data_IF_400634682879
#
_entry.id   IF_400634682879
#
_cell.length_a   1.000
_cell.length_b   1.000
_cell.length_c   1.000
_cell.angle_alpha   90.00
_cell.angle_beta   90.00
_cell.angle_gamma   90.00
#
_symmetry.space_group_name_H-M   'P 1'
#
loop_
_entity.id
_entity.type
_entity.pdbx_description
1 polymer ?
#
# COMPACT_ATOMS: atom_id res chain seq x y z
N UNK A 1 0.30 7.76 10.05
CA UNK A 1 0.48 5.87 9.71
C UNK A 1 0.67 5.45 11.03
N UNK A 2 -0.73 4.78 10.98
CA UNK A 2 -0.72 3.69 12.53
C UNK A 2 0.44 2.70 12.59
N UNK A 3 1.28 2.83 13.88
CA UNK A 3 2.35 2.15 14.14
C UNK A 3 1.78 0.18 14.77
N UNK A 4 2.19 -1.01 14.21
CA UNK A 4 1.50 -1.86 14.60
C UNK A 4 1.33 -2.49 15.75
N UNK A 5 2.06 -1.52 16.82
CA UNK A 5 1.98 -1.87 17.94
C UNK A 5 0.58 -1.45 18.70
N UNK A 6 -0.17 -0.25 18.17
CA UNK A 6 -1.47 0.01 18.77
C UNK A 6 -3.02 -0.58 18.38
N UNK A 7 -2.67 -1.09 17.00
CA UNK A 7 -3.86 -1.49 15.85
C UNK A 7 -4.43 -2.70 16.95
N UNK A 8 -4.00 -3.48 17.88
CA UNK A 8 -4.76 -4.67 18.15
C UNK A 8 -5.79 -3.79 19.12
N UNK A 9 -5.31 -2.70 19.62
CA UNK A 9 -5.94 -1.93 21.25
C UNK A 9 -6.99 -1.01 20.15
N UNK A 10 -7.05 -0.72 19.14
CA UNK A 10 -7.58 -0.02 18.64
C UNK A 10 -9.31 -0.66 17.55
N UNK A 11 -8.63 -2.39 17.17
CA UNK A 11 -9.37 -3.10 16.76
C UNK A 11 -10.63 -3.50 17.89
N UNK A 12 -10.05 -3.58 19.30
CA UNK A 12 -10.93 -3.29 20.33
C UNK A 12 -11.91 -2.51 20.64
N UNK A 13 -11.47 -1.07 20.65
CA UNK A 13 -11.67 0.09 21.08
C UNK A 13 -13.19 0.36 20.00
N UNK A 14 -12.51 0.78 18.75
CA UNK A 14 -13.78 0.85 17.05
C UNK A 14 -14.86 0.24 17.67
N UNK A 15 -15.45 -0.82 18.00
CA UNK A 15 -16.62 -1.39 17.54
C UNK A 15 -17.09 -0.51 19.29
N UNK A 16 -16.53 -0.18 20.28
CA UNK A 16 -17.40 0.24 21.60
C UNK A 16 -17.90 2.15 20.89
N UNK A 17 -17.58 2.70 19.93
CA UNK A 17 -17.96 3.57 19.50
C UNK A 17 -19.36 3.81 18.88
N UNK A 18 -19.79 2.00 18.68
CA UNK A 18 -21.54 1.73 18.65
C UNK A 18 -22.27 1.58 19.77
N UNK A 19 -21.51 2.12 21.11
CA UNK A 19 -22.62 2.04 22.40
C UNK A 19 -23.52 2.84 22.20
N UNK A 20 -25.15 2.45 22.78
CA UNK A 20 -25.76 3.63 22.57
C UNK A 20 -25.53 4.28 24.48
N UNK A 21 -24.59 4.38 25.16
CA UNK A 21 -24.47 5.29 26.38
C UNK A 21 -23.63 6.45 25.64
N UNK A 22 -24.32 7.36 25.57
CA UNK A 22 -22.74 8.38 25.49
C UNK A 22 -21.77 8.82 26.05
N UNK A 23 -21.96 8.59 27.53
CA UNK A 23 -20.76 7.67 28.24
C UNK A 23 -19.86 7.42 27.96
N UNK A 24 -20.18 6.29 27.42
CA UNK A 24 -19.03 5.34 26.99
C UNK A 24 -18.99 5.56 25.35
N UNK A 25 -19.49 6.19 24.49
CA UNK A 25 -18.65 6.81 23.74
C UNK A 25 -18.11 7.70 23.52
N UNK A 26 -18.24 8.91 24.34
CA UNK A 26 -17.22 9.84 24.42
C UNK A 26 -15.82 8.95 25.63
N UNK A 27 -15.92 8.24 26.23
CA UNK A 27 -14.91 8.00 27.09
C UNK A 27 -13.89 7.20 25.91
N UNK A 28 -14.78 6.24 25.34
CA UNK A 28 -14.47 5.35 24.23
C UNK A 28 -12.90 6.21 23.15
N UNK A 29 -13.57 7.54 22.48
CA UNK A 29 -13.45 8.93 21.76
C UNK A 29 -11.75 9.01 22.58
N UNK A 30 -11.96 9.47 23.43
CA UNK A 30 -10.92 9.74 24.44
C UNK A 30 -9.72 8.81 24.67
N UNK A 31 -9.75 7.46 24.88
CA UNK A 31 -8.89 6.05 25.38
C UNK A 31 -8.25 5.77 23.22
N UNK A 32 -9.25 6.20 22.51
CA UNK A 32 -8.77 5.85 20.70
C UNK A 32 -7.88 7.14 20.65
N UNK A 33 -7.65 8.57 21.24
CA UNK A 33 -7.10 9.79 21.32
C UNK A 33 -5.93 9.46 22.04
N UNK A 34 -6.03 8.93 23.31
CA UNK A 34 -4.54 8.63 24.31
C UNK A 34 -3.63 7.57 23.05
N UNK A 35 -4.69 6.25 22.77
CA UNK A 35 -3.79 5.41 22.31
C UNK A 35 -2.83 5.78 20.92
N UNK A 36 -3.78 6.62 20.04
CA UNK A 36 -2.92 7.11 19.19
C UNK A 36 -1.74 8.35 19.52
N UNK A 37 -1.90 8.97 20.23
CA UNK A 37 -1.21 9.67 21.39
C UNK A 37 0.10 8.58 21.17
N UNK A 38 0.31 7.83 22.22
CA UNK A 38 1.06 6.53 22.26
C UNK A 38 2.48 6.64 21.47
N UNK A 39 1.99 6.60 20.43
CA UNK A 39 2.59 6.15 19.17
C UNK A 39 2.63 7.48 18.11
N UNK A 40 2.53 8.30 19.08
CA UNK A 40 2.90 9.51 18.27
C UNK A 40 2.08 10.21 16.91
N UNK A 41 0.81 9.84 16.22
CA UNK A 41 -0.06 9.85 15.82
C UNK A 41 -1.48 10.03 16.17
N UNK A 42 -1.88 10.55 14.86
CA UNK A 42 -3.70 10.99 15.78
C UNK A 42 -4.71 10.67 14.87
N UNK A 43 -5.97 11.43 14.99
CA UNK A 43 -7.05 10.65 14.18
C UNK A 43 -6.82 10.80 12.67
N UNK A 44 -6.54 11.71 12.34
CA UNK A 44 -6.16 12.32 10.92
C UNK A 44 -5.11 11.06 10.34
N UNK A 45 -4.16 10.49 10.92
CA UNK A 45 -3.50 9.18 10.55
C UNK A 45 -4.31 7.98 10.38
N UNK A 46 -5.47 7.59 11.95
CA UNK A 46 -6.16 7.06 11.41
C UNK A 46 -7.17 6.87 10.28
N UNK A 47 -8.13 8.00 9.77
CA UNK A 47 -8.21 8.02 8.68
C UNK A 47 -8.05 7.62 7.51
N UNK A 48 -6.50 8.39 7.17
CA UNK A 48 -5.92 8.00 6.27
C UNK A 48 -5.27 6.45 6.16
N UNK A 49 -5.17 5.93 7.67
CA UNK A 49 -4.78 4.59 7.24
C UNK A 49 -5.87 3.61 6.94
N UNK A 50 -7.44 3.91 7.54
CA UNK A 50 -8.48 2.76 6.89
C UNK A 50 -8.67 3.17 5.58
N UNK A 51 -9.03 4.82 5.14
CA UNK A 51 -9.06 4.98 3.49
C UNK A 51 -7.92 3.90 2.74
N UNK A 52 -6.46 3.90 2.99
CA UNK A 52 -5.56 2.87 2.32
C UNK A 52 -5.99 1.45 2.55
N UNK A 53 -6.53 1.18 3.62
CA UNK A 53 -7.12 -0.29 3.69
C UNK A 53 -8.06 -0.56 3.25
N UNK A 54 -9.11 0.30 3.07
CA UNK A 54 -10.22 0.05 1.93
C UNK A 54 -9.67 -0.72 0.60
N UNK A 55 -8.60 -0.37 0.19
CA UNK A 55 -8.17 -0.79 -1.12
C UNK A 55 -8.18 -2.00 -1.59
N UNK A 56 -8.18 -3.07 -0.54
CA UNK A 56 -7.84 -4.27 -0.68
C UNK A 56 -9.19 -4.83 -1.30
N UNK A 57 -9.00 -4.78 -2.36
CA UNK A 57 -10.31 -5.15 -3.71
C UNK A 57 -10.35 -6.84 -3.46
N UNK A 58 -11.74 -6.95 -3.33
CA UNK A 58 -12.25 -8.16 -3.78
C UNK A 58 -12.02 -8.47 -4.84
N UNK A 59 -11.18 -9.77 -5.40
CA UNK A 59 -10.78 -10.47 -6.47
C UNK A 59 -12.15 -9.89 -7.51
N UNK A 60 -12.00 -9.17 -8.41
CA UNK A 60 -12.62 -9.39 -9.83
C UNK A 60 -13.31 -10.71 -10.48
N UNK A 61 -14.55 -10.57 -10.70
CA UNK A 61 -15.08 -11.74 -11.53
C UNK A 61 -14.79 -11.73 -12.84
N UNK A 62 -14.39 -12.99 -13.36
CA UNK A 62 -13.70 -13.61 -14.36
C UNK A 62 -14.41 -13.51 -15.81
N UNK A 63 -15.02 -12.30 -16.32
CA UNK A 63 -15.37 -12.49 -17.57
C UNK A 63 -14.83 -11.31 -18.09
N UNK A 64 -14.18 -11.94 -19.31
CA UNK A 64 -13.79 -11.73 -20.74
C UNK A 64 -12.43 -10.73 -20.05
N UNK A 65 -11.79 -10.36 -19.10
CA UNK A 65 -10.77 -9.82 -19.02
C UNK A 65 -9.07 -10.42 -18.52
N UNK A 66 -8.06 -10.11 -18.99
CA UNK A 66 -6.46 -10.89 -18.33
C UNK A 66 -7.15 -11.15 -16.61
N UNK A 67 -6.95 -12.34 -16.54
CA UNK A 67 -7.50 -13.00 -15.36
C UNK A 67 -5.95 -13.03 -14.21
N UNK A 68 -5.72 -11.85 -13.79
CA UNK A 68 -4.44 -11.87 -12.59
C UNK A 68 -4.42 -13.11 -11.92
N UNK A 69 -5.37 -14.01 -11.33
CA UNK A 69 -5.22 -14.70 -10.45
C UNK A 69 -5.08 -16.41 -10.93
N UNK A 70 -5.26 -16.30 -12.23
CA UNK A 70 -5.02 -17.12 -13.36
C UNK A 70 -3.33 -17.37 -13.85
N UNK A 71 -3.15 -16.37 -14.34
CA UNK A 71 -1.73 -15.76 -14.27
C UNK A 71 -0.71 -16.08 -13.32
N UNK A 72 -0.79 -15.76 -12.37
CA UNK A 72 -0.20 -16.18 -10.97
C UNK A 72 0.27 -17.43 -10.70
N UNK A 73 -0.76 -18.05 -10.87
CA UNK A 73 -1.21 -19.73 -10.56
C UNK A 73 -0.15 -20.37 -11.57
N UNK A 74 -0.44 -20.27 -13.09
CA UNK A 74 0.62 -20.36 -13.91
C UNK A 74 2.11 -20.17 -14.07
N UNK A 75 2.03 -18.51 -13.13
CA UNK A 75 4.01 -18.07 -12.70
C UNK A 75 4.22 -19.05 -11.67
N UNK A 76 3.65 -19.49 -10.69
CA UNK A 76 3.72 -20.23 -9.92
C UNK A 76 3.86 -21.18 -10.26
N UNK A 77 3.72 -22.16 -11.19
CA UNK A 77 4.14 -23.80 -11.55
C UNK A 77 5.04 -24.06 -12.33
N UNK A 78 5.70 -23.54 -12.84
CA UNK A 78 6.73 -23.89 -13.54
C UNK A 78 7.76 -25.25 -12.82
N UNK A 79 7.87 -24.97 -11.41
CA UNK A 79 8.84 -26.35 -11.33
C UNK A 79 10.07 -26.11 -11.24
N UNK A 80 10.89 -24.99 -12.18
CA UNK A 80 12.28 -24.58 -12.20
C UNK A 80 12.67 -23.59 -11.28
N UNK A 81 14.25 -23.41 -11.26
CA UNK A 81 14.30 -21.79 -10.66
C UNK A 81 14.37 -20.89 -11.40
N UNK A 82 13.53 -20.44 -12.13
CA UNK A 82 13.56 -19.24 -13.01
C UNK A 82 13.94 -18.06 -12.40
N UNK A 83 14.99 -17.78 -12.27
CA UNK A 83 15.73 -16.11 -11.48
C UNK A 83 15.65 -14.95 -12.84
N UNK A 84 15.74 -15.28 -13.77
CA UNK A 84 16.09 -14.88 -15.45
C UNK A 84 14.86 -13.78 -15.08
N UNK A 85 16.02 -12.48 -15.36
CA UNK A 85 15.24 -11.11 -14.96
C UNK A 85 13.91 -11.10 -15.87
N UNK A 86 13.89 -11.36 -17.35
CA UNK A 86 12.48 -11.42 -18.55
C UNK A 86 11.51 -12.35 -17.46
N UNK A 87 11.84 -13.38 -17.10
CA UNK A 87 11.17 -14.37 -16.62
C UNK A 87 9.85 -14.11 -15.73
N UNK A 88 8.04 -14.38 -15.97
CA UNK A 88 7.35 -14.08 -15.22
C UNK A 88 7.81 -13.60 -13.69
N UNK A 89 6.99 -12.58 -12.90
CA UNK A 89 7.40 -12.90 -10.98
C UNK A 89 6.73 -14.30 -11.11
N UNK A 90 7.14 -14.65 -9.86
CA UNK A 90 6.56 -15.69 -9.13
C UNK A 90 5.79 -15.14 -8.02
N UNK A 91 6.16 -13.88 -7.68
CA UNK A 91 5.79 -12.79 -6.63
C UNK A 91 4.44 -12.54 -6.99
N UNK A 92 3.15 -12.49 -5.95
CA UNK A 92 1.91 -12.15 -6.36
C UNK A 92 2.11 -10.76 -6.56
N UNK A 93 3.00 -9.69 -5.76
CA UNK A 93 2.76 -8.56 -5.67
C UNK A 93 4.29 -8.11 -4.59
N UNK A 94 4.23 -6.67 -3.87
CA UNK A 94 5.04 -6.30 -2.70
C UNK A 94 4.53 -5.49 -1.30
N UNK A 95 4.53 -5.80 -0.31
CA UNK A 95 4.31 -5.26 0.91
C UNK A 95 4.35 -3.72 0.86
N UNK A 96 3.80 -3.11 0.78
CA UNK A 96 3.82 -1.78 0.63
C UNK A 96 3.40 -0.87 1.96
N UNK A 97 2.47 -1.22 2.62
CA UNK A 97 2.38 -0.50 3.49
C UNK A 97 2.11 -1.24 5.00
N UNK A 98 2.23 -2.84 4.98
CA UNK A 98 2.38 -4.00 6.11
C UNK A 98 3.28 -4.66 5.42
N UNK A 99 4.02 -5.20 6.11
CA UNK A 99 5.05 -6.39 6.17
C UNK A 99 4.17 -7.94 6.37
N UNK A 100 2.68 -8.35 6.38
CA UNK A 100 2.00 -9.26 6.72
C UNK A 100 0.79 -8.88 5.32
N UNK A 101 0.60 -8.19 4.97
CA UNK A 101 0.04 -7.73 3.02
C UNK A 101 0.39 -7.49 1.96
N UNK A 102 0.51 -8.71 1.42
CA UNK A 102 0.99 -8.27 -0.03
C UNK A 102 -0.04 -7.53 -1.11
N UNK A 103 0.07 -6.61 -1.09
CA UNK A 103 -0.75 -5.64 -1.98
C UNK A 103 -0.32 -6.55 -3.23
N UNK A 104 -1.11 -6.85 -4.24
CA UNK A 104 -0.93 -7.11 -5.53
C UNK A 104 -0.03 -6.14 -7.16
N UNK A 105 0.34 -6.92 -7.90
CA UNK A 105 1.45 -5.81 -8.66
C UNK A 105 0.47 -4.76 -9.31
N UNK A 106 -0.40 -4.91 -9.92
CA UNK A 106 -1.77 -3.63 -10.00
C UNK A 106 -1.65 -3.01 -9.24
N UNK A 107 -2.38 -2.97 -7.73
CA UNK A 107 -1.94 -1.92 -7.43
C UNK A 107 -0.74 -1.34 -6.67
N UNK A 108 0.10 -2.13 -6.57
CA UNK A 108 1.52 -1.62 -6.23
C UNK A 108 1.65 -0.52 -7.58
N UNK A 109 0.87 -0.67 -8.39
CA UNK A 109 1.73 0.21 -9.92
C UNK A 109 0.84 1.54 -9.75
N UNK A 110 -0.28 1.41 -9.26
CA UNK A 110 -1.43 2.46 -9.04
C UNK A 110 -0.76 3.36 -7.85
N UNK A 111 -0.05 2.61 -6.79
CA UNK A 111 0.09 3.19 -6.19
C UNK A 111 1.47 4.32 -6.24
N UNK A 112 2.19 3.57 -7.12
CA UNK A 112 3.48 4.02 -7.62
C UNK A 112 3.30 5.40 -8.15
N UNK A 113 2.23 5.63 -9.33
CA UNK A 113 1.58 6.64 -10.05
C UNK A 113 1.00 7.51 -9.12
N UNK A 114 -0.31 7.34 -8.50
CA UNK A 114 -0.34 7.67 -7.04
C UNK A 114 0.63 8.96 -6.33
N UNK A 115 1.70 8.49 -5.40
CA UNK A 115 2.21 8.44 -4.86
C UNK A 115 3.46 9.53 -5.11
N UNK A 116 3.75 9.30 -6.06
CA UNK A 116 4.79 10.18 -7.14
C UNK A 116 4.47 11.56 -7.65
N UNK A 117 3.17 11.39 -7.97
CA UNK A 117 2.55 12.56 -8.51
C UNK A 117 2.26 13.70 -6.51
N UNK A 118 1.49 12.68 -5.64
CA UNK A 118 1.15 13.77 -4.73
C UNK A 118 2.61 14.37 -4.01
N UNK A 119 3.42 13.64 -3.98
CA UNK A 119 4.62 14.39 -3.42
C UNK A 119 5.38 15.73 -4.27
N UNK A 120 5.69 16.55 -3.54
CA UNK A 120 6.73 17.90 -4.13
C UNK A 120 7.89 17.02 -4.56
N UNK A 121 7.94 17.54 -5.44
CA UNK A 121 9.45 17.24 -6.45
C UNK A 121 10.85 17.81 -5.28
N UNK A 122 10.56 19.00 -4.89
CA UNK A 122 11.42 19.42 -4.04
C UNK A 122 12.19 18.58 -2.59
N UNK A 123 10.70 16.99 -2.67
CA UNK A 123 10.63 16.37 -1.54
C UNK A 123 11.58 14.91 -2.07
N UNK A 124 11.63 15.02 -3.06
CA UNK A 124 12.12 13.89 -4.22
C UNK A 124 10.69 13.41 -4.87
N UNK A 125 9.75 13.95 -5.05
CA UNK A 125 8.65 13.35 -5.87
C UNK A 125 8.74 13.81 -7.16
N UNK A 126 7.70 13.33 -8.11
CA UNK A 126 7.75 13.31 -9.95
C UNK A 126 8.90 13.14 -10.54
N UNK A 127 9.63 11.69 -9.98
CA UNK A 127 10.74 11.31 -10.23
C UNK A 127 10.21 9.99 -11.38
N UNK A 128 9.37 9.89 -12.00
CA UNK A 128 9.22 8.83 -12.42
C UNK A 128 9.28 9.78 -13.90
N UNK A 129 9.79 8.64 -14.58
CA UNK A 129 9.74 9.14 -16.52
C UNK A 129 8.66 8.48 -17.06
N UNK A 130 8.29 9.25 -18.23
CA UNK A 130 6.99 9.25 -18.80
C UNK A 130 7.00 8.05 -19.50
N UNK A 131 8.24 6.94 -19.79
CA UNK A 131 8.28 5.67 -19.96
C UNK A 131 7.52 4.36 -19.00
N UNK A 132 8.29 5.07 -17.82
CA UNK A 132 8.05 4.48 -16.56
C UNK A 132 6.65 4.65 -15.98
N UNK A 133 6.33 6.22 -16.30
CA UNK A 133 4.40 6.08 -15.88
C UNK A 133 3.54 4.91 -17.10
N UNK A 134 4.23 5.37 -18.42
CA UNK A 134 3.34 4.37 -19.32
C UNK A 134 3.60 2.85 -18.62
N UNK A 135 3.89 1.93 -18.93
CA UNK A 135 4.57 1.06 -17.92
C UNK A 135 3.51 0.66 -16.89
N UNK A 136 3.92 1.10 -15.91
CA UNK A 136 3.19 1.48 -14.79
C UNK A 136 1.47 1.06 -15.22
N UNK A 137 0.49 1.61 -16.16
CA UNK A 137 -0.53 2.04 -16.49
C UNK A 137 -1.07 0.72 -17.44
N UNK A 138 -0.08 0.49 -18.16
CA UNK A 138 -0.54 -1.17 -18.56
C UNK A 138 -0.51 -2.35 -17.26
N UNK A 139 0.04 -2.43 -16.41
CA UNK A 139 0.08 -3.19 -14.98
C UNK A 139 -0.48 -2.92 -14.52
N UNK A 140 -1.16 -1.73 -14.43
CA UNK A 140 -2.77 -1.15 -13.56
C UNK A 140 -3.91 -1.73 -14.17
N UNK A 141 -3.49 -1.41 -15.80
CA UNK A 141 -4.29 -2.01 -16.55
C UNK A 141 -4.80 -3.35 -16.53
N UNK A 142 -4.04 -4.29 -15.81
CA UNK A 142 -4.02 -6.03 -16.21
C UNK A 142 -3.70 -6.24 -17.32
N UNK A 143 -2.62 -5.45 -18.24
CA UNK A 143 -2.50 -6.17 -19.72
C UNK A 143 -1.56 -7.20 -19.74
N UNK A 144 -1.03 -7.21 -18.93
CA UNK A 144 0.52 -8.37 -19.02
C UNK A 144 0.64 -8.31 -17.43
N UNK A 145 1.26 -9.58 -17.15
CA UNK A 145 2.35 -10.03 -15.69
C UNK A 145 3.56 -9.92 -15.77
N UNK A 146 4.19 -9.13 -14.95
CA UNK A 146 5.25 -8.32 -14.64
C UNK A 146 6.16 -9.01 -14.65
N UNK A 147 7.45 -9.15 -15.64
CA UNK A 147 8.60 -9.80 -15.35
C UNK A 147 9.14 -9.54 -13.36
N UNK A 148 10.23 -10.49 -13.34
CA UNK A 148 11.15 -10.51 -12.08
C UNK A 148 11.81 -9.17 -12.03
N UNK A 149 12.10 -9.05 -13.45
CA UNK A 149 12.91 -7.41 -13.70
C UNK A 149 12.18 -6.51 -13.11
N UNK A 150 10.60 -5.77 -13.68
CA UNK A 150 9.47 -5.43 -13.77
C UNK A 150 9.52 -5.31 -11.97
N UNK A 151 9.34 -6.32 -11.79
CA UNK A 151 9.15 -6.22 -9.82
C UNK A 151 10.03 -5.69 -9.31
N UNK A 152 11.44 -6.07 -9.78
CA UNK A 152 12.45 -5.62 -8.73
C UNK A 152 12.78 -3.90 -9.41
N UNK A 153 12.34 -3.36 -10.23
CA UNK A 153 12.10 -2.18 -10.71
C UNK A 153 10.97 -1.52 -10.04
N UNK A 154 9.94 -1.97 -9.70
CA UNK A 154 8.59 -0.88 -8.33
C UNK A 154 8.96 -1.72 -7.35
N UNK A 155 9.78 -2.23 -6.74
CA UNK A 155 10.31 -2.31 -5.68
C UNK A 155 11.61 -1.45 -5.15
N UNK A 156 12.60 -0.52 -5.96
CA UNK A 156 12.93 0.28 -6.19
C UNK A 156 12.18 1.68 -6.20
N UNK A 157 10.81 1.89 -7.10
CA UNK A 157 10.15 3.26 -6.88
C UNK A 157 9.78 3.37 -5.53
N UNK A 158 9.00 1.69 -4.92
CA UNK A 158 8.67 2.02 -3.76
C UNK A 158 9.45 2.65 -2.53
N UNK A 159 10.66 1.87 -2.49
CA UNK A 159 11.71 2.04 -1.64
C UNK A 159 11.49 3.24 -1.86
N UNK A 160 11.78 3.90 -2.78
CA UNK A 160 12.31 5.57 -3.16
C UNK A 160 10.71 6.88 -2.50
N UNK A 161 10.07 6.15 -3.16
CA UNK A 161 8.63 6.86 -2.68
C UNK A 161 8.56 6.76 -0.90
N UNK A 162 8.88 6.06 -0.04
CA UNK A 162 8.89 5.70 1.30
C UNK A 162 10.18 7.08 1.71
N UNK A 163 11.37 6.33 1.29
CA UNK A 163 12.72 7.59 1.16
C UNK A 163 11.87 9.50 1.16
N UNK A 164 11.67 9.94 0.56
CA UNK A 164 11.00 10.78 -0.11
C UNK A 164 9.64 11.43 0.88
N UNK A 165 8.88 10.18 1.41
CA UNK A 165 7.87 10.76 2.54
C UNK A 165 8.55 10.84 3.67
N UNK A 166 9.77 9.62 4.42
CA UNK A 166 10.61 10.15 5.50
C UNK A 166 11.32 11.42 5.40
N UNK A 167 11.37 11.90 4.28
CA UNK A 167 12.14 13.15 4.19
C UNK A 167 11.01 14.24 4.49
N UNK A 168 9.93 14.21 3.73
CA UNK A 168 9.35 15.02 3.73
C UNK A 168 8.54 15.14 5.34
N UNK A 169 7.89 14.16 6.19
CA UNK A 169 8.02 14.38 7.46
C UNK A 169 8.86 14.87 8.09
N UNK A 170 10.48 14.63 8.21
CA UNK A 170 11.69 15.43 9.27
C UNK A 170 11.58 16.68 8.52
N UNK A 171 11.37 17.29 7.05
CA UNK A 171 11.42 18.74 7.23
C UNK A 171 10.02 19.55 7.75
N UNK A 172 8.95 18.88 7.88
CA UNK A 172 7.72 19.36 8.52
C UNK A 172 7.82 19.21 10.20
N UNK A 173 8.98 18.55 10.79
CA UNK A 173 9.10 18.52 11.96
C UNK A 173 10.03 19.81 13.06
N UNK A 174 10.71 20.33 11.46
CA UNK A 174 11.79 21.03 11.80
C UNK A 174 11.02 22.16 12.40
N UNK A 175 11.87 23.53 13.70
CA UNK A 175 11.36 24.04 14.48
C UNK A 175 11.40 25.21 13.38
#
# INVERSE_FOLDING_TARGET
MIPHSIQPKLIKLLPLLASDNDGEVVSTVRAIGRTLASADADFHDLTDSLVRAKVVNKPLSSAEGFNYADTYREAAFDGRDDTHPRSPSRRFGLTVWHPEQVIPWWEVAKHCITESKALPRKVGGKFLRPDEVVLLKRIEAHEFWPTNQDASWMETIVARLHQARDFAKRERAKP
#
